data_IF_204263063954
#
_entry.id   IF_204263063954
#
_cell.length_a   1.000
_cell.length_b   1.000
_cell.length_c   1.000
_cell.angle_alpha   90.00
_cell.angle_beta   90.00
_cell.angle_gamma   90.00
#
_symmetry.space_group_name_H-M   'P 1'
#
loop_
_entity.id
_entity.type
_entity.pdbx_description
1 polymer ?
#
# COMPACT_ATOMS: atom_id res chain seq x y z
N UNK A 1 4.83 -20.07 8.25
CA UNK A 1 4.62 -19.29 7.40
C UNK A 1 4.16 -17.75 7.52
N UNK A 2 4.45 -16.76 6.99
CA UNK A 2 4.55 -15.20 7.07
C UNK A 2 3.12 -15.13 5.99
N UNK A 3 2.00 -14.64 6.54
CA UNK A 3 0.92 -14.36 5.40
C UNK A 3 0.74 -12.47 6.52
N UNK A 4 0.15 -11.68 5.28
CA UNK A 4 -0.17 -10.67 5.92
C UNK A 4 -1.30 -10.08 4.89
N UNK A 5 -2.55 -9.26 5.58
CA UNK A 5 -3.18 -8.67 4.70
C UNK A 5 -3.55 -7.12 5.38
N UNK A 6 -3.31 -5.87 4.46
CA UNK A 6 -3.62 -4.67 5.04
C UNK A 6 -4.54 -4.32 4.14
N UNK A 7 -4.95 -2.96 4.85
CA UNK A 7 -5.88 -2.32 4.39
C UNK A 7 -5.10 -0.95 4.22
N UNK A 8 -5.20 -0.08 2.96
CA UNK A 8 -4.71 0.97 3.26
C UNK A 8 -5.21 1.80 1.67
N UNK A 9 -4.51 3.27 1.42
CA UNK A 9 -4.30 3.92 0.52
C UNK A 9 -2.89 3.23 -0.42
N UNK A 10 -3.12 3.43 -1.70
CA UNK A 10 -1.86 2.89 -2.11
C UNK A 10 -1.23 4.47 -3.25
N UNK A 11 0.13 4.39 -2.18
CA UNK A 11 0.95 5.98 -3.17
C UNK A 11 1.87 5.73 -3.76
N UNK A 12 2.35 6.62 -4.69
CA UNK A 12 4.01 6.54 -5.02
C UNK A 12 3.83 5.63 -6.11
N UNK A 13 3.13 4.88 -6.92
CA UNK A 13 3.27 3.98 -7.73
C UNK A 13 4.02 4.25 -8.85
N UNK A 14 5.40 2.96 -9.12
CA UNK A 14 5.91 3.04 -9.52
C UNK A 14 5.76 2.01 -10.60
N UNK A 15 5.93 1.74 -11.83
CA UNK A 15 6.16 0.76 -12.87
C UNK A 15 8.03 0.23 -12.78
N UNK A 16 8.11 -0.53 -13.18
CA UNK A 16 9.56 -1.27 -13.75
C UNK A 16 9.76 -2.24 -14.35
N UNK A 17 10.08 -2.33 -15.12
CA UNK A 17 10.60 -3.31 -16.40
C UNK A 17 11.97 -3.76 -16.21
N UNK A 18 11.69 -5.19 -15.54
CA UNK A 18 12.87 -5.94 -15.35
C UNK A 18 13.72 -5.99 -16.73
N UNK A 19 14.93 -6.86 -16.80
CA UNK A 19 15.76 -7.19 -18.20
C UNK A 19 14.71 -8.51 -18.59
N UNK A 20 14.46 -9.00 -17.94
CA UNK A 20 13.67 -9.86 -18.49
C UNK A 20 12.32 -9.83 -19.19
N UNK A 21 11.92 -8.39 -18.98
CA UNK A 21 10.45 -8.36 -19.62
C UNK A 21 9.80 -7.94 -18.97
N UNK A 22 9.98 -8.61 -17.60
CA UNK A 22 8.74 -8.41 -16.75
C UNK A 22 9.14 -7.11 -15.98
N UNK A 23 6.93 -6.59 -15.51
CA UNK A 23 6.94 -5.65 -14.50
C UNK A 23 6.75 -6.21 -13.58
N UNK A 24 7.16 -4.54 -12.56
CA UNK A 24 7.09 -4.95 -11.51
C UNK A 24 6.55 -4.08 -10.66
N UNK A 25 5.43 -3.67 -9.80
CA UNK A 25 5.38 -2.45 -9.39
C UNK A 25 5.49 -1.89 -8.43
N UNK A 26 6.48 -0.63 -7.83
CA UNK A 26 6.66 -0.42 -6.22
C UNK A 26 5.70 0.27 -6.08
N UNK A 27 5.05 0.31 -4.63
CA UNK A 27 4.35 1.61 -4.06
C UNK A 27 4.46 1.74 -2.63
N UNK A 28 3.93 2.25 -2.00
CA UNK A 28 3.62 2.38 -0.61
C UNK A 28 2.64 2.40 -0.25
N UNK A 29 2.04 1.91 1.03
CA UNK A 29 0.83 1.73 1.39
C UNK A 29 0.68 1.99 2.75
N UNK A 30 -0.11 2.98 2.69
CA UNK A 30 -0.53 4.02 4.14
C UNK A 30 -1.96 3.37 4.33
N UNK A 31 -1.21 2.62 5.64
CA UNK A 31 -2.68 2.02 6.67
C UNK A 31 -2.64 2.40 8.06
N UNK A 32 -3.61 2.38 8.85
CA UNK A 32 -3.65 2.51 9.85
C UNK A 32 -3.00 2.40 11.00
N UNK A 33 -2.52 2.70 12.05
CA UNK A 33 -1.30 2.32 13.01
C UNK A 33 -1.55 2.53 14.57
N UNK A 34 -2.92 3.03 15.09
CA UNK A 34 -3.50 3.13 15.55
C UNK A 34 -3.80 4.43 16.17
N UNK A 35 -3.83 4.75 17.11
CA UNK A 35 -4.46 6.31 18.00
C UNK A 35 -3.59 6.75 18.98
N UNK A 36 -2.66 7.56 18.97
CA UNK A 36 -2.15 8.13 19.83
C UNK A 36 -2.56 9.27 20.66
N UNK A 37 -2.85 9.78 21.68
CA UNK A 37 -3.08 10.73 22.08
C UNK A 37 -4.58 11.21 21.95
N UNK A 38 -5.57 10.20 21.17
CA UNK A 38 -6.79 10.66 20.71
C UNK A 38 -6.23 11.15 19.33
N UNK A 39 -5.15 10.41 18.74
CA UNK A 39 -5.21 11.05 17.11
C UNK A 39 -4.39 9.46 16.38
N UNK A 40 -5.60 9.78 15.41
CA UNK A 40 -5.35 8.15 14.35
C UNK A 40 -3.85 8.98 14.08
N UNK A 41 -3.17 7.42 13.87
CA UNK A 41 -1.72 7.63 13.35
C UNK A 41 -1.79 6.28 12.26
N UNK A 42 -0.64 7.15 11.00
CA UNK A 42 -0.63 6.16 10.01
C UNK A 42 0.56 6.00 9.65
N UNK A 43 0.40 4.81 8.85
CA UNK A 43 2.03 4.11 8.79
C UNK A 43 1.90 4.54 7.34
N UNK A 44 3.75 4.06 6.99
CA UNK A 44 3.76 3.52 5.58
C UNK A 44 4.48 2.59 5.64
N UNK A 45 4.37 1.51 4.56
CA UNK A 45 5.36 0.21 4.13
C UNK A 45 5.38 0.30 2.77
N UNK A 46 6.58 -0.30 2.27
CA UNK A 46 6.76 -0.19 1.12
C UNK A 46 6.72 -1.83 0.61
N UNK A 47 5.74 -1.87 -0.64
CA UNK A 47 4.94 -2.52 -1.32
C UNK A 47 5.96 -2.98 -2.90
N UNK A 48 5.91 -4.17 -3.30
CA UNK A 48 6.22 -4.64 -4.51
C UNK A 48 5.46 -6.08 -4.99
N UNK A 49 4.78 -5.54 -6.14
CA UNK A 49 3.87 -7.09 -6.51
C UNK A 49 4.45 -7.20 -8.18
N UNK A 50 4.47 -8.33 -8.22
CA UNK A 50 5.03 -8.36 -9.88
C UNK A 50 4.08 -8.16 -10.59
N UNK A 51 3.63 -7.57 -11.11
CA UNK A 51 2.67 -6.99 -12.66
C UNK A 51 2.45 -6.08 -12.33
N UNK A 52 2.17 -5.07 -13.36
CA UNK A 52 1.38 -3.90 -13.46
C UNK A 52 0.05 -4.13 -12.88
N UNK A 53 0.05 -2.54 -12.52
CA UNK A 53 -1.14 -2.54 -11.71
C UNK A 53 -1.96 -1.09 -12.48
N UNK A 54 -2.96 -1.40 -12.54
CA UNK A 54 -4.21 0.35 -13.49
C UNK A 54 -4.91 0.70 -12.26
N UNK A 55 -4.01 0.92 -11.08
CA UNK A 55 -5.31 1.89 -10.15
C UNK A 55 -4.67 3.16 -10.09
N UNK A 56 -6.05 3.47 -9.65
CA UNK A 56 -5.42 5.02 -9.09
C UNK A 56 -4.76 5.31 -7.82
N UNK A 57 -3.99 6.43 -8.15
CA UNK A 57 -3.07 6.60 -6.46
C UNK A 57 -4.64 7.52 -5.81
N UNK A 58 -3.52 6.91 -4.48
CA UNK A 58 -4.08 7.22 -3.31
C UNK A 58 -5.97 6.30 -3.37
N UNK A 59 -5.98 5.32 -4.13
CA UNK A 59 -7.57 4.63 -3.82
C UNK A 59 -7.21 3.63 -2.49
N UNK A 60 -8.04 3.52 -1.90
CA UNK A 60 -8.66 2.43 -1.06
C UNK A 60 -8.73 0.80 -1.68
N UNK A 61 -7.05 0.12 -1.08
CA UNK A 61 -6.78 -1.38 -1.71
C UNK A 61 -6.55 -2.05 -0.25
N UNK A 62 -6.95 -3.42 -0.70
CA UNK A 62 -6.90 -4.47 0.30
C UNK A 62 -5.48 -5.34 -0.18
N UNK A 63 -4.69 -5.60 0.44
CA UNK A 63 -3.68 -6.39 0.36
C UNK A 63 -3.34 -7.22 0.88
N UNK A 64 -2.78 -8.62 0.28
CA UNK A 64 -2.58 -9.72 0.59
C UNK A 64 -1.15 -10.62 -0.05
N UNK A 65 -0.33 -10.71 1.06
CA UNK A 65 1.04 -11.55 0.59
C UNK A 65 1.71 -11.88 1.75
N UNK A 66 3.18 -11.38 1.64
CA UNK A 66 3.68 -11.99 2.92
C UNK A 66 4.91 -10.61 3.14
N UNK A 67 5.76 -10.52 4.21
CA UNK A 67 6.45 -9.51 4.94
C UNK A 67 8.08 -10.35 4.07
N UNK A 68 8.72 -9.96 3.98
CA UNK A 68 9.73 -9.91 3.69
C UNK A 68 11.34 -9.02 3.85
N UNK A 69 12.51 -9.17 3.22
CA UNK A 69 13.46 -8.41 3.91
C UNK A 69 14.23 -7.90 2.45
N UNK A 70 14.82 -6.55 1.78
CA UNK A 70 15.41 -6.57 0.85
C UNK A 70 16.73 -6.36 1.42
N UNK A 71 18.00 -6.78 0.90
CA UNK A 71 19.41 -5.79 1.62
C UNK A 71 20.51 -5.41 0.43
N UNK A 72 20.88 -4.72 0.78
CA UNK A 72 22.14 -3.94 -0.23
C UNK A 72 22.90 -3.79 0.23
N UNK A 73 24.20 -3.62 -0.76
CA UNK A 73 25.18 -2.78 0.02
C UNK A 73 25.53 -2.11 -0.47
N UNK A 74 25.63 -0.31 0.25
CA UNK A 74 26.68 0.88 -0.91
C UNK A 74 27.47 1.32 0.37
N UNK A 75 28.44 1.96 -0.24
CA UNK A 75 29.34 2.31 0.08
C UNK A 75 30.38 2.06 1.08
N UNK A 76 30.08 0.59 1.39
CA UNK A 76 31.18 -0.62 2.15
C UNK A 76 29.75 -0.95 3.82
N UNK A 77 28.70 0.15 3.61
CA UNK A 77 27.87 -0.33 4.49
C UNK A 77 26.63 -1.41 3.40
N UNK A 78 25.96 -1.83 4.81
CA UNK A 78 25.20 -3.09 4.50
C UNK A 78 24.14 -2.10 5.46
N UNK A 79 22.88 -2.19 4.41
CA UNK A 79 21.11 -1.78 4.96
C UNK A 79 20.60 -2.97 4.45
N UNK A 80 19.29 -3.05 4.81
CA UNK A 80 18.26 -3.72 4.84
C UNK A 80 16.96 -2.91 4.80
N UNK A 81 15.69 -3.49 4.44
CA UNK A 81 14.30 -3.04 4.87
C UNK A 81 13.30 -4.10 4.55
N UNK A 82 12.27 -3.96 5.05
CA UNK A 82 11.26 -4.89 4.79
C UNK A 82 10.53 -4.45 4.42
N UNK A 83 10.03 -5.48 3.14
CA UNK A 83 9.14 -5.34 1.79
C UNK A 83 8.16 -5.90 1.95
N UNK A 84 6.94 -5.72 1.89
CA UNK A 84 5.53 -5.93 1.27
C UNK A 84 5.13 -6.52 0.38
N UNK A 85 5.56 -7.94 0.15
CA UNK A 85 5.69 -8.40 -1.16
C UNK A 85 3.96 -9.05 -1.50
N UNK A 86 2.76 -8.16 -2.15
CA UNK A 86 1.81 -8.54 -2.37
C UNK A 86 1.56 -9.36 -3.75
N UNK A 87 0.26 -10.30 -2.95
CA UNK A 87 0.05 -11.51 -3.85
C UNK A 87 -1.27 -10.64 -4.59
N UNK A 88 -1.95 -10.72 -3.85
CA UNK A 88 -3.17 -10.24 -4.27
C UNK A 88 -3.59 -8.90 -3.94
N UNK A 89 -4.99 -7.82 -4.45
CA UNK A 89 -4.43 -6.65 -4.59
C UNK A 89 -6.03 -6.11 -5.13
N UNK A 90 -6.74 -5.92 -4.40
CA UNK A 90 -8.27 -5.67 -4.19
C UNK A 90 -8.33 -4.00 -4.45
N UNK A 91 -9.12 -3.04 -5.15
CA UNK A 91 -9.30 -1.46 -4.84
C UNK A 91 -11.03 -1.87 -4.41
N UNK A 92 -10.91 -1.50 -3.01
CA UNK A 92 -12.22 -1.34 -2.28
C UNK A 92 -12.62 -0.39 -2.16
N UNK A 93 -12.08 1.08 -2.77
CA UNK A 93 -12.92 2.29 -2.48
C UNK A 93 -12.01 3.10 -3.76
N UNK A 94 -12.72 3.91 -4.78
CA UNK A 94 -11.80 4.52 -5.52
C UNK A 94 -11.83 5.84 -5.23
N UNK A 95 -10.74 6.64 -5.42
CA UNK A 95 -10.79 8.27 -5.11
C UNK A 95 -11.70 8.78 -6.04
N UNK A 96 -12.12 8.49 -7.22
CA UNK A 96 -12.26 9.10 -8.25
C UNK A 96 -13.53 8.95 -8.21
N UNK A 97 -14.78 8.92 -7.08
CA UNK A 97 -15.97 8.64 -7.07
C UNK A 97 -16.57 9.67 -7.60
N UNK A 98 -17.29 9.73 -8.55
CA UNK A 98 -17.87 10.82 -8.79
C UNK A 98 -19.16 11.00 -8.20
N UNK A 99 -19.41 11.55 -7.86
CA UNK A 99 -20.77 11.87 -7.66
C UNK A 99 -20.88 11.37 -6.20
N UNK A 100 -20.61 11.86 -6.14
CA UNK A 100 -21.03 11.67 -4.99
C UNK A 100 -20.60 11.66 -4.04
N UNK A 101 -20.76 12.36 -4.28
CA UNK A 101 -20.60 12.31 -3.58
C UNK A 101 -20.91 12.54 -2.69
N UNK A 102 -21.45 12.85 -2.22
CA UNK A 102 -21.72 12.61 -1.87
C UNK A 102 -21.30 12.41 -0.65
N UNK A 103 -21.34 12.17 -0.63
CA UNK A 103 -21.18 11.85 0.37
C UNK A 103 -20.27 11.72 0.80
N UNK A 104 -19.92 12.49 1.15
CA UNK A 104 -19.74 11.85 1.75
C UNK A 104 -19.40 11.81 2.54
N UNK A 105 -19.41 11.90 2.52
CA UNK A 105 -19.18 10.84 3.17
C UNK A 105 -18.99 10.70 3.68
N UNK A 106 -18.83 10.88 3.63
CA UNK A 106 -18.69 10.09 3.97
C UNK A 106 -17.51 9.77 4.27
N UNK A 107 -17.45 9.47 4.33
CA UNK A 107 -16.66 9.43 4.74
C UNK A 107 -16.06 9.50 5.10
N UNK A 108 -16.09 9.95 5.44
CA UNK A 108 -15.14 10.14 5.86
C UNK A 108 -15.46 9.31 6.55
N UNK A 109 -15.60 9.36 7.18
CA UNK A 109 -15.47 8.68 7.57
C UNK A 109 -15.06 8.00 7.74
N UNK A 110 -15.61 7.94 7.47
CA UNK A 110 -15.12 7.02 7.73
C UNK A 110 -14.39 6.08 7.66
N UNK A 111 -13.79 6.66 7.57
CA UNK A 111 -12.59 6.61 7.06
C UNK A 111 -11.95 6.09 8.02
N UNK A 112 -11.95 6.74 8.43
CA UNK A 112 -10.98 6.35 9.48
C UNK A 112 -11.35 5.66 9.82
N UNK A 113 -11.82 4.64 9.96
CA UNK A 113 -12.18 3.92 11.24
C UNK A 113 -11.52 2.97 10.57
N UNK A 114 -11.29 2.96 10.55
CA UNK A 114 -11.12 1.89 10.01
C UNK A 114 -10.41 0.89 11.26
N UNK A 115 -10.35 0.25 10.58
CA UNK A 115 -10.13 -0.69 11.47
C UNK A 115 -9.51 -1.42 11.21
N UNK A 116 -8.80 -1.92 11.99
CA UNK A 116 -8.03 -3.20 11.77
C UNK A 116 -8.69 -4.44 12.76
#
# INVERSE_FOLDING_TARGET
MNTLELNGKICQQKAITTSTGKTITIFSLNFYNGKKDGKSQYAFIDCKIFSALDIVDKSNVNCKGWLGSESWEKDGKKYSRIVFYVKEIEVTSNVIKPLDSETKQVDDFGDDIVPF
#
